data_IF_932117565335
#
_entry.id   IF_932117565335
#
_cell.length_a   1.000
_cell.length_b   1.000
_cell.length_c   1.000
_cell.angle_alpha   90.00
_cell.angle_beta   90.00
_cell.angle_gamma   90.00
#
_symmetry.space_group_name_H-M   'P 1'
#
loop_
_entity.id
_entity.type
_entity.pdbx_description
1 polymer ?
#
# COMPACT_ATOMS: atom_id res chain seq x y z
N UNK A 1 -30.23 9.82 8.77
CA UNK A 1 -29.41 10.74 8.81
C UNK A 1 -28.58 10.79 8.21
N UNK A 2 -28.41 11.03 6.60
CA UNK A 2 -27.17 11.33 5.39
C UNK A 2 -26.30 12.23 6.21
N UNK A 3 -24.97 11.52 6.50
CA UNK A 3 -24.36 12.89 6.66
C UNK A 3 -23.61 13.20 5.24
N UNK A 4 -24.16 14.21 5.07
CA UNK A 4 -23.95 15.41 4.18
C UNK A 4 -22.35 16.12 4.16
N UNK A 5 -21.74 15.05 3.72
CA UNK A 5 -20.10 15.31 3.83
C UNK A 5 -20.26 16.59 3.05
N UNK A 6 -19.05 17.74 3.67
CA UNK A 6 -18.85 18.97 2.94
C UNK A 6 -18.17 18.41 2.34
N UNK A 7 -18.44 18.74 0.67
CA UNK A 7 -17.84 18.42 -0.55
C UNK A 7 -16.43 19.37 -0.77
N UNK A 8 -16.33 21.12 -0.14
CA UNK A 8 -15.12 21.49 0.46
C UNK A 8 -14.19 20.24 1.33
N UNK A 9 -14.38 19.72 2.34
CA UNK A 9 -13.42 19.25 2.93
C UNK A 9 -13.13 17.73 2.32
N UNK A 10 -13.91 17.27 1.44
CA UNK A 10 -13.79 15.99 0.24
C UNK A 10 -12.66 15.97 -0.65
N UNK A 11 -12.67 17.61 -1.42
CA UNK A 11 -11.95 17.39 -2.64
C UNK A 11 -10.34 18.25 -1.81
N UNK A 12 -10.24 18.44 -0.50
CA UNK A 12 -8.82 18.79 0.18
C UNK A 12 -8.42 17.18 0.39
N UNK A 13 -8.93 16.39 0.80
CA UNK A 13 -8.68 15.41 1.65
C UNK A 13 -7.88 14.34 0.65
N UNK A 14 -7.89 14.43 -0.20
CA UNK A 14 -6.41 13.30 -1.21
C UNK A 14 -5.20 14.13 -0.90
N UNK A 15 -5.22 15.55 -0.98
CA UNK A 15 -3.76 16.29 -0.46
C UNK A 15 -3.61 15.52 0.76
N UNK A 16 -4.22 15.63 1.29
CA UNK A 16 -4.26 15.93 3.11
C UNK A 16 -3.19 14.38 3.16
N UNK A 17 -3.97 13.27 2.32
CA UNK A 17 -3.29 12.21 2.99
C UNK A 17 -1.67 11.90 1.98
N UNK A 18 -2.08 12.89 0.85
CA UNK A 18 -0.13 12.70 0.76
C UNK A 18 0.50 13.15 1.32
N UNK A 19 0.49 14.49 1.75
CA UNK A 19 0.64 15.68 2.22
C UNK A 19 1.39 14.50 3.88
N UNK A 20 0.37 13.94 4.48
CA UNK A 20 0.87 13.12 5.74
C UNK A 20 1.94 11.89 5.83
N UNK A 21 1.27 11.29 4.13
CA UNK A 21 2.27 10.66 3.97
C UNK A 21 3.76 10.54 3.38
N UNK A 22 3.56 11.90 2.62
CA UNK A 22 5.05 12.42 1.72
C UNK A 22 5.76 13.47 2.11
N UNK A 23 5.30 13.79 3.37
CA UNK A 23 5.33 15.48 3.12
C UNK A 23 4.90 16.58 2.61
N UNK A 24 4.53 16.45 1.67
CA UNK A 24 3.30 17.58 0.86
C UNK A 24 2.60 16.65 -0.03
N UNK A 25 1.52 17.07 -0.99
CA UNK A 25 0.58 16.69 -1.81
C UNK A 25 1.20 16.05 -3.10
N UNK A 26 2.39 16.44 -3.63
CA UNK A 26 3.04 16.54 -4.72
C UNK A 26 4.45 16.50 -4.67
N UNK A 27 5.01 15.28 -3.94
CA UNK A 27 6.13 15.17 -3.75
C UNK A 27 7.51 15.16 -4.63
N UNK A 28 8.40 15.07 -4.86
CA UNK A 28 9.61 14.69 -6.05
C UNK A 28 9.95 13.60 -4.76
N UNK A 29 10.93 12.41 -5.57
CA UNK A 29 11.52 11.55 -4.83
C UNK A 29 12.46 11.99 -3.75
N UNK A 30 13.39 12.78 -4.09
CA UNK A 30 14.15 13.29 -3.01
C UNK A 30 13.20 13.85 -1.86
N UNK A 31 12.29 14.72 -1.41
CA UNK A 31 11.36 14.89 -0.83
C UNK A 31 10.67 13.88 0.00
N UNK A 32 10.09 12.77 -0.51
CA UNK A 32 9.61 11.30 -0.44
C UNK A 32 10.45 11.17 0.93
N UNK A 33 11.65 10.38 0.35
CA UNK A 33 12.41 9.86 0.50
C UNK A 33 12.78 10.25 1.88
N UNK A 34 12.80 11.48 2.34
CA UNK A 34 12.56 12.51 3.83
C UNK A 34 11.95 11.40 4.94
N UNK A 35 10.57 11.01 4.11
CA UNK A 35 9.43 10.57 4.96
C UNK A 35 9.65 8.69 5.13
N UNK A 36 10.40 8.32 4.55
CA UNK A 36 11.08 7.05 4.58
C UNK A 36 10.54 6.15 6.16
N UNK A 37 11.21 6.30 6.85
CA UNK A 37 11.25 5.97 8.03
C UNK A 37 9.89 6.03 9.03
N UNK A 38 8.83 6.90 8.21
CA UNK A 38 7.68 6.74 8.84
C UNK A 38 6.84 5.69 8.38
N UNK A 39 6.88 5.12 6.85
CA UNK A 39 6.45 4.23 6.31
C UNK A 39 6.86 2.64 6.97
N UNK A 40 8.06 2.50 7.73
CA UNK A 40 8.10 1.37 7.93
C UNK A 40 8.70 0.88 9.79
N UNK A 41 8.57 1.89 10.01
CA UNK A 41 8.42 2.27 11.57
C UNK A 41 7.47 1.97 12.45
N UNK A 42 6.74 0.87 12.82
CA UNK A 42 5.35 0.70 13.73
C UNK A 42 5.28 1.81 15.37
N UNK A 43 4.34 2.56 14.92
CA UNK A 43 4.77 4.09 15.53
C UNK A 43 3.26 3.70 16.22
N UNK A 44 2.96 3.54 17.41
CA UNK A 44 1.44 3.63 17.98
C UNK A 44 0.91 5.69 17.90
N UNK A 45 1.95 5.83 18.12
CA UNK A 45 1.15 7.46 17.98
C UNK A 45 1.19 8.20 16.71
N UNK A 46 1.89 7.68 15.66
CA UNK A 46 1.31 7.60 13.81
C UNK A 46 0.23 6.77 14.04
N UNK A 47 0.12 5.68 14.19
CA UNK A 47 -0.99 4.99 13.78
C UNK A 47 -2.47 5.71 14.62
N UNK A 48 -2.24 6.26 15.93
CA UNK A 48 -3.00 7.14 16.75
C UNK A 48 -3.31 8.52 15.80
N UNK A 49 -2.54 9.52 15.33
CA UNK A 49 -2.53 10.40 14.06
C UNK A 49 -3.60 9.82 12.99
N UNK A 50 -3.10 8.78 12.65
CA UNK A 50 -3.85 8.16 11.19
C UNK A 50 -5.28 7.89 11.73
N UNK A 51 -5.83 7.31 12.52
CA UNK A 51 -6.79 6.98 13.07
C UNK A 51 -7.73 8.03 13.50
N UNK A 52 -7.27 9.30 13.53
CA UNK A 52 -7.67 10.02 14.37
C UNK A 52 -8.31 11.47 13.48
N UNK A 53 -7.30 11.45 12.18
CA UNK A 53 -7.46 12.09 11.05
C UNK A 53 -8.28 11.71 9.85
N UNK A 54 -7.95 10.25 9.47
CA UNK A 54 -8.28 9.36 8.87
C UNK A 54 -9.07 8.26 8.71
N UNK A 55 -9.52 7.78 9.90
CA UNK A 55 -10.52 6.72 10.41
C UNK A 55 -11.73 6.59 9.49
N UNK A 56 -12.32 7.78 9.36
CA UNK A 56 -13.80 7.54 8.82
C UNK A 56 -13.48 7.37 7.15
N UNK A 57 -12.61 7.90 6.70
CA UNK A 57 -11.93 8.09 5.08
C UNK A 57 -11.46 6.69 4.76
N UNK A 58 -10.94 5.51 5.44
CA UNK A 58 -10.87 4.73 5.47
C UNK A 58 -11.74 3.97 5.00
N UNK A 59 -13.10 4.07 6.47
CA UNK A 59 -13.91 2.94 6.27
C UNK A 59 -14.98 3.72 4.92
N UNK A 60 -14.95 4.81 4.56
CA UNK A 60 -15.74 5.39 3.53
C UNK A 60 -15.25 4.67 2.10
N UNK A 61 -13.81 4.47 2.19
CA UNK A 61 -12.61 3.78 0.98
C UNK A 61 -12.97 2.25 0.80
N UNK A 62 -13.33 1.84 1.67
CA UNK A 62 -13.36 0.14 1.87
C UNK A 62 -14.95 -0.09 2.01
N UNK A 63 -15.56 0.70 1.73
CA UNK A 63 -16.97 0.51 1.45
C UNK A 63 -17.49 1.34 -0.21
N UNK A 64 -16.51 1.34 -0.54
CA UNK A 64 -16.40 1.82 -2.07
C UNK A 64 -16.94 3.34 -2.41
N UNK A 65 -17.01 4.30 -1.06
CA UNK A 65 -17.55 5.59 -1.22
C UNK A 65 -16.45 6.67 -1.87
N UNK A 66 -15.53 6.42 -1.85
CA UNK A 66 -14.58 7.31 -2.31
C UNK A 66 -14.02 6.87 -3.94
N UNK A 67 -14.62 5.99 -4.77
CA UNK A 67 -13.91 5.08 -6.01
C UNK A 67 -14.05 6.33 -7.02
N UNK A 68 -14.76 7.46 -7.02
CA UNK A 68 -14.99 8.19 -7.24
C UNK A 68 -13.86 9.48 -7.40
N UNK A 69 -12.70 8.98 -6.90
CA UNK A 69 -11.15 9.98 -6.79
C UNK A 69 -10.31 9.09 -7.96
N UNK A 70 -10.65 8.05 -8.30
CA UNK A 70 -9.59 7.54 -9.49
C UNK A 70 -9.79 7.68 -10.60
N UNK A 71 -11.17 8.74 -11.10
CA UNK A 71 -10.99 9.02 -12.33
C UNK A 71 -10.76 10.67 -12.52
N UNK A 72 -10.03 11.34 -11.19
CA UNK A 72 -10.10 12.53 -11.39
C UNK A 72 -8.29 12.75 -11.32
N UNK A 73 -7.23 12.08 -11.35
CA UNK A 73 -5.82 11.71 -11.54
C UNK A 73 -5.29 10.76 -10.45
N UNK A 74 -4.25 10.74 -11.28
CA UNK A 74 -3.04 9.66 -10.75
C UNK A 74 -2.90 9.62 -8.90
N UNK A 75 -2.86 11.15 -8.46
CA UNK A 75 -2.45 11.62 -7.32
C UNK A 75 -4.04 11.29 -6.47
N UNK A 76 -4.74 11.50 -6.95
CA UNK A 76 -5.95 11.36 -6.27
C UNK A 76 -6.45 9.60 -6.04
N UNK A 77 -5.95 9.01 -6.94
CA UNK A 77 -5.80 7.11 -6.90
C UNK A 77 -4.90 6.94 -6.37
N UNK A 78 -3.86 7.50 -6.07
CA UNK A 78 -2.67 6.98 -5.32
C UNK A 78 -3.28 7.58 -3.64
N UNK A 79 -3.64 8.72 -3.67
CA UNK A 79 -4.39 8.90 -2.21
C UNK A 79 -5.24 7.86 -1.65
N UNK A 80 -6.38 7.20 -2.58
CA UNK A 80 -7.06 5.98 -2.38
C UNK A 80 -6.49 5.01 -1.89
N UNK A 81 -5.82 4.58 -3.03
CA UNK A 81 -4.78 3.23 -2.33
C UNK A 81 -3.92 3.32 -1.27
N UNK A 82 -3.54 4.46 -0.90
CA UNK A 82 -2.95 4.46 0.46
C UNK A 82 -3.87 4.38 1.25
N UNK A 83 -5.09 4.87 1.61
CA UNK A 83 -6.20 4.54 2.22
C UNK A 83 -6.67 3.12 2.50
N UNK A 84 -6.85 2.60 1.31
CA UNK A 84 -7.34 1.16 1.61
C UNK A 84 -5.97 -0.14 2.05
N UNK A 85 -4.69 0.43 1.45
CA UNK A 85 -3.79 -0.67 1.41
C UNK A 85 -2.63 0.16 2.49
N UNK A 86 -2.24 0.68 2.90
CA UNK A 86 -1.28 1.33 4.14
C UNK A 86 -2.41 1.49 5.51
N UNK A 87 -2.97 2.78 5.45
CA UNK A 87 -3.78 3.16 6.20
C UNK A 87 -4.46 2.15 7.14
N UNK A 88 -5.17 1.35 6.47
CA UNK A 88 -5.69 -0.06 6.93
C UNK A 88 -4.63 -0.98 7.73
N UNK A 89 -3.94 -0.61 7.40
CA UNK A 89 -2.77 -1.67 8.14
C UNK A 89 -1.79 -1.37 9.36
N UNK A 90 -2.03 0.04 9.09
CA UNK A 90 -1.76 1.20 10.66
C UNK A 90 -2.68 0.94 11.85
N UNK A 91 -4.03 1.52 11.17
CA UNK A 91 -5.61 1.72 11.91
C UNK A 91 -5.77 0.51 12.50
N UNK A 92 -6.24 -0.40 11.78
CA UNK A 92 -6.63 -1.64 12.21
C UNK A 92 -5.38 -2.96 12.64
N UNK A 93 -4.60 -2.80 12.37
CA UNK A 93 -3.29 -4.06 13.23
C UNK A 93 -3.73 -4.77 13.59
N UNK A 94 -3.52 -6.06 13.74
CA UNK A 94 -3.85 -7.44 13.95
C UNK A 94 -5.29 -7.68 13.89
N UNK A 95 -6.06 -6.81 13.03
CA UNK A 95 -7.58 -7.68 12.90
C UNK A 95 -7.45 -7.51 11.42
N UNK A 96 -8.81 -8.82 11.20
CA UNK A 96 -8.91 -8.81 9.85
C UNK A 96 -9.20 -7.71 8.81
N UNK A 97 -9.42 -6.44 9.34
CA UNK A 97 -10.16 -4.93 8.83
C UNK A 97 -8.88 -4.40 8.06
N UNK A 98 -7.47 -4.92 8.58
CA UNK A 98 -6.63 -4.76 7.89
C UNK A 98 -6.10 -4.84 6.65
N UNK A 99 -6.67 -5.67 6.40
CA UNK A 99 -6.72 -6.62 4.66
C UNK A 99 -8.55 -6.16 4.33
N UNK A 100 -8.87 -5.27 4.28
CA UNK A 100 -10.66 -5.76 4.34
C UNK A 100 -10.23 -4.26 2.84
N UNK A 101 -8.94 -3.33 2.33
CA UNK A 101 -8.91 -2.91 1.18
C UNK A 101 -8.50 -3.23 0.07
N UNK A 102 -7.65 -4.75 0.94
CA UNK A 102 -6.76 -4.97 -0.78
C UNK A 102 -6.80 -5.54 -2.00
N UNK A 103 -8.39 -5.80 -2.30
CA UNK A 103 -9.10 -5.94 -3.53
C UNK A 103 -9.23 -5.24 -4.29
N UNK A 104 -9.55 -3.95 -3.14
CA UNK A 104 -9.89 -2.57 -3.97
C UNK A 104 -8.73 -2.21 -4.63
N UNK A 105 -7.79 -1.59 -3.32
CA UNK A 105 -6.30 -1.13 -3.65
C UNK A 105 -5.57 -2.04 -5.19
N UNK A 106 -5.93 -3.22 -5.14
CA UNK A 106 -5.33 -4.16 -6.51
C UNK A 106 -6.04 -3.64 -7.81
N UNK A 107 -7.14 -3.66 -7.65
CA UNK A 107 -7.80 -3.13 -8.77
C UNK A 107 -7.53 -1.94 -9.14
N UNK A 108 -7.57 -1.05 -8.44
CA UNK A 108 -7.28 0.58 -8.52
C UNK A 108 -5.78 0.58 -9.09
N UNK A 109 -4.52 -0.47 -8.44
CA UNK A 109 -2.98 -0.21 -9.04
C UNK A 109 -2.79 -1.11 -10.23
N UNK A 110 -3.98 -1.92 -10.97
CA UNK A 110 -3.89 -2.52 -12.49
C UNK A 110 -4.57 -1.30 -13.62
N UNK A 111 -5.73 -0.68 -12.44
CA UNK A 111 -6.27 0.42 -13.86
C UNK A 111 -5.40 1.59 -14.30
N UNK A 112 -4.69 1.64 -13.15
CA UNK A 112 -3.61 3.02 -13.00
C UNK A 112 -2.49 2.60 -14.09
N UNK A 113 -2.01 1.49 -14.45
CA UNK A 113 -1.04 0.92 -15.14
C UNK A 113 -1.22 0.72 -16.39
N UNK A 114 -3.14 0.06 -16.92
CA UNK A 114 -3.23 0.33 -18.11
C UNK A 114 -4.11 1.16 -18.15
N UNK A 115 -4.26 2.25 -17.82
CA UNK A 115 -4.52 3.89 -18.35
C UNK A 115 -3.14 4.63 -18.46
N UNK A 116 -1.42 4.06 -18.21
CA UNK A 116 -0.19 4.74 -17.93
C UNK A 116 -0.41 5.85 -16.64
N UNK A 117 -1.27 5.61 -16.16
CA UNK A 117 -1.05 6.88 -14.90
C UNK A 117 -0.60 6.44 -13.78
N UNK A 118 0.00 5.53 -13.63
CA UNK A 118 1.12 5.26 -12.65
C UNK A 118 2.46 6.24 -12.81
N UNK A 119 2.61 6.43 -14.45
CA UNK A 119 4.02 6.75 -14.93
C UNK A 119 3.63 8.39 -14.64
N UNK A 120 2.47 9.03 -14.21
CA UNK A 120 2.78 10.22 -13.90
C UNK A 120 2.97 10.72 -12.30
N UNK A 121 3.35 9.78 -11.44
CA UNK A 121 3.54 9.54 -9.94
C UNK A 121 5.36 8.97 -10.34
N UNK A 122 6.03 10.24 -9.24
CA UNK A 122 7.29 10.32 -8.98
C UNK A 122 7.82 8.33 -8.76
N UNK A 123 8.49 7.98 -8.98
CA UNK A 123 9.33 6.10 -8.69
C UNK A 123 8.93 5.92 -7.47
N UNK A 124 9.20 6.84 -5.80
CA UNK A 124 9.06 6.40 -4.81
C UNK A 124 7.99 6.33 -4.69
N UNK A 125 6.96 7.10 -4.97
CA UNK A 125 5.69 7.22 -5.02
C UNK A 125 4.74 6.66 -5.54
N UNK A 126 5.57 5.91 -6.75
CA UNK A 126 4.89 4.95 -7.63
C UNK A 126 5.46 3.64 -6.96
N UNK A 127 5.94 3.64 -5.82
CA UNK A 127 6.25 1.96 -5.12
C UNK A 127 4.84 1.95 -4.67
N UNK A 128 4.27 2.75 -3.68
CA UNK A 128 2.92 2.45 -3.23
C UNK A 128 1.35 2.28 -3.88
N UNK A 129 1.64 2.58 -5.46
CA UNK A 129 0.96 2.17 -6.33
C UNK A 129 0.90 0.43 -7.07
N UNK A 130 1.86 -0.28 -6.06
CA UNK A 130 2.46 -1.11 -6.91
C UNK A 130 2.40 -2.29 -5.58
N UNK A 131 2.66 -1.90 -4.06
CA UNK A 131 2.45 -2.81 -3.06
C UNK A 131 1.30 -3.10 -2.60
N UNK A 132 -0.16 -3.14 -3.60
CA UNK A 132 -0.82 -3.88 -3.93
C UNK A 132 -0.91 -5.03 -4.37
N UNK A 133 0.03 -5.00 -5.48
CA UNK A 133 0.15 -6.38 -5.88
C UNK A 133 0.79 -7.53 -5.43
N UNK A 134 2.54 -6.71 -4.86
CA UNK A 134 2.99 -7.57 -3.29
C UNK A 134 2.53 -8.13 -2.01
N UNK A 135 1.34 -7.56 -1.88
CA UNK A 135 0.35 -7.76 -1.39
C UNK A 135 -1.05 -9.02 -1.51
N UNK A 136 -1.15 -9.30 -2.69
CA UNK A 136 -1.86 -10.04 -3.51
C UNK A 136 -1.68 -11.46 -2.58
N UNK A 137 -2.31 -12.47 -2.15
CA UNK A 137 -2.18 -13.84 -1.94
C UNK A 137 -2.33 -14.35 -3.79
N UNK A 138 -1.61 -14.19 -4.42
CA UNK A 138 -1.95 -14.62 -5.78
C UNK A 138 -0.90 -14.79 -6.45
N UNK A 139 -0.68 -15.58 -7.41
CA UNK A 139 0.99 -15.89 -8.04
C UNK A 139 1.02 -15.37 -9.16
N UNK A 140 0.11 -15.06 -9.90
CA UNK A 140 0.22 -14.48 -11.38
C UNK A 140 0.34 -12.82 -11.05
N UNK A 141 0.14 -12.21 -9.61
CA UNK A 141 0.27 -10.56 -9.37
C UNK A 141 1.49 -10.62 -8.32
N UNK A 142 2.03 -11.91 -7.98
CA UNK A 142 3.35 -11.29 -7.28
C UNK A 142 4.42 -11.68 -8.47
N UNK A 143 4.11 -12.29 -9.51
CA UNK A 143 5.51 -12.73 -10.62
C UNK A 143 5.23 -10.81 -11.64
N UNK A 144 3.58 -10.39 -11.43
CA UNK A 144 3.94 -8.65 -11.75
C UNK A 144 4.34 -8.21 -11.05
N UNK A 145 4.10 -7.77 -9.60
CA UNK A 145 4.96 -6.84 -9.09
C UNK A 145 6.00 -6.88 -8.71
N UNK A 146 7.38 -8.09 -8.82
CA UNK A 146 7.92 -7.83 -9.18
C UNK A 146 8.68 -7.22 -10.45
N UNK A 147 8.02 -7.85 -12.07
CA UNK A 147 8.10 -7.10 -13.10
C UNK A 147 7.91 -5.68 -13.18
N UNK A 148 7.08 -5.40 -11.93
CA UNK A 148 7.03 -4.06 -11.92
C UNK A 148 7.83 -3.20 -11.34
N UNK A 149 8.03 -3.84 -10.02
CA UNK A 149 9.18 -3.43 -9.76
C UNK A 149 11.17 -3.22 -9.97
N UNK A 150 11.24 -4.15 -10.66
CA UNK A 150 12.33 -4.30 -11.70
C UNK A 150 12.62 -2.90 -12.82
N UNK A 151 11.16 -2.81 -13.46
CA UNK A 151 11.17 -1.85 -14.46
C UNK A 151 11.16 -0.68 -13.97
N UNK A 152 10.76 -0.44 -12.80
CA UNK A 152 10.73 0.42 -11.76
C UNK A 152 12.36 1.30 -11.44
N UNK A 153 12.66 0.53 -10.93
CA UNK A 153 14.64 0.16 -10.27
C UNK A 153 15.26 0.48 -11.84
N UNK A 154 15.13 0.23 -12.60
CA UNK A 154 15.60 0.81 -14.17
C UNK A 154 15.50 2.22 -14.52
N UNK A 155 14.09 2.80 -14.49
CA UNK A 155 13.80 3.92 -14.61
C UNK A 155 14.40 4.56 -13.25
N UNK A 156 15.25 4.12 -11.99
CA UNK A 156 15.69 5.29 -11.09
C UNK A 156 16.73 6.64 -11.88
N UNK A 157 15.60 7.70 -11.27
CA UNK A 157 16.92 8.99 -11.92
C UNK A 157 18.25 8.67 -11.25
N UNK A 158 18.05 8.37 -10.25
CA UNK A 158 19.33 8.95 -9.33
C UNK A 158 20.21 7.98 -8.29
N UNK A 159 21.04 7.93 -7.79
CA UNK A 159 21.83 6.82 -6.84
C UNK A 159 20.73 6.55 -5.62
N UNK A 160 20.03 7.61 -5.09
CA UNK A 160 19.48 7.30 -3.67
C UNK A 160 18.19 6.91 -3.78
N UNK A 161 17.87 7.26 -4.99
CA UNK A 161 16.53 6.34 -5.74
C UNK A 161 16.20 5.56 -6.20
N UNK A 162 17.85 4.85 -6.56
CA UNK A 162 18.00 3.71 -6.88
C UNK A 162 18.11 2.37 -6.19
N UNK A 163 19.21 3.25 -4.92
CA UNK A 163 19.34 2.03 -3.63
C UNK A 163 17.79 1.56 -3.27
N UNK A 164 16.70 3.13 -2.56
CA UNK A 164 15.31 2.70 -1.75
C UNK A 164 14.70 1.59 -2.71
N UNK A 165 14.43 1.42 -4.18
CA UNK A 165 14.24 1.01 -5.13
C UNK A 165 14.36 -0.30 -5.47
N UNK A 166 15.89 -0.42 -5.25
CA UNK A 166 16.32 -1.87 -4.82
C UNK A 166 15.95 -2.70 -3.65
N UNK A 167 16.00 -1.72 -2.61
CA UNK A 167 15.28 -2.23 -1.46
C UNK A 167 13.63 -2.83 -1.80
N UNK A 168 12.97 -2.07 -2.46
CA UNK A 168 11.34 -2.26 -2.78
C UNK A 168 11.66 -3.63 -3.71
N UNK A 169 12.40 -3.79 -4.39
CA UNK A 169 11.92 -5.06 -5.55
C UNK A 169 12.68 -6.81 -4.50
N UNK A 170 13.55 -6.37 -3.65
CA UNK A 170 13.95 -7.62 -2.73
C UNK A 170 12.57 -7.66 -1.74
N UNK A 171 12.02 -7.09 -1.05
CA UNK A 171 10.72 -6.97 -0.80
C UNK A 171 9.74 -8.01 -1.68
N UNK A 172 9.32 -7.03 -2.59
CA UNK A 172 8.49 -7.89 -3.80
C UNK A 172 9.39 -9.16 -3.82
N UNK A 173 10.02 -9.54 -4.42
CA UNK A 173 10.82 -11.14 -5.19
C UNK A 173 10.30 -12.16 -3.03
N UNK A 174 10.56 -11.21 -2.03
CA UNK A 174 10.41 -12.42 -0.97
C UNK A 174 8.97 -12.69 -0.61
N UNK A 175 8.45 -11.68 -1.09
CA UNK A 175 6.77 -11.84 -1.21
C UNK A 175 6.58 -13.11 -1.82
N UNK A 176 6.85 -12.71 -3.08
CA UNK A 176 6.63 -13.59 -3.97
C UNK A 176 7.13 -15.27 -3.74
N UNK A 177 8.24 -15.33 -3.24
CA UNK A 177 8.82 -16.89 -2.62
C UNK A 177 7.68 -17.16 -1.69
N UNK A 178 7.34 -16.38 -0.68
CA UNK A 178 6.22 -16.56 0.11
C UNK A 178 4.76 -17.45 -0.56
N UNK A 179 4.24 -16.74 -1.53
CA UNK A 179 3.56 -17.12 -1.97
C UNK A 179 3.58 -18.13 -3.32
N UNK A 180 4.49 -18.51 -3.75
CA UNK A 180 5.14 -19.34 -4.62
C UNK A 180 5.04 -21.04 -3.94
N UNK A 181 5.88 -20.54 -2.10
CA UNK A 181 5.59 -22.18 -1.74
C UNK A 181 4.74 -22.22 -0.57
N UNK A 182 3.85 -21.41 -0.57
CA UNK A 182 2.48 -21.33 0.61
C UNK A 182 0.53 -21.12 -0.27
N UNK A 183 0.92 -20.60 -1.86
CA UNK A 183 -0.20 -20.05 -1.52
C UNK A 183 -0.56 -19.06 -1.28
N UNK A 184 -0.28 -18.40 -0.20
CA UNK A 184 -1.25 -17.25 0.82
C UNK A 184 0.49 -17.01 1.61
N UNK A 185 -0.22 -16.16 2.43
CA UNK A 185 0.80 -15.39 3.64
C UNK A 185 0.73 -15.86 4.80
N UNK A 186 1.45 -16.71 5.58
CA UNK A 186 1.20 -17.62 6.88
C UNK A 186 0.98 -16.92 7.89
N UNK A 187 1.59 -15.72 7.80
CA UNK A 187 1.33 -14.60 9.12
C UNK A 187 0.23 -13.66 9.30
N UNK A 188 -0.38 -13.70 8.04
CA UNK A 188 -2.27 -13.77 7.88
C UNK A 188 -2.72 -15.08 8.64
N UNK A 189 -2.87 -15.54 8.74
CA UNK A 189 -3.39 -17.11 9.26
C UNK A 189 -3.93 -16.64 10.37
N UNK A 190 -3.62 -16.36 11.70
CA UNK A 190 -4.56 -15.77 12.80
C UNK A 190 -5.49 -15.28 12.95
N UNK A 191 -4.70 -14.28 12.23
CA UNK A 191 -5.67 -13.43 11.59
C UNK A 191 -6.52 -13.26 11.09
N UNK A 192 -6.70 -14.31 10.35
CA UNK A 192 -8.03 -14.82 9.40
C UNK A 192 -8.69 -15.72 10.09
N UNK A 193 -8.00 -16.47 10.71
CA UNK A 193 -8.76 -17.44 11.48
C UNK A 193 -8.95 -18.50 10.60
N UNK A 194 -7.55 -18.41 9.61
CA UNK A 194 -7.64 -19.63 9.01
C UNK A 194 -6.12 -21.30 10.04
N UNK A 195 -6.31 -21.93 9.64
CA UNK A 195 -5.48 -23.01 10.15
C UNK A 195 -4.34 -23.11 9.57
N UNK A 196 -2.88 -22.74 10.28
CA UNK A 196 -1.43 -22.82 9.51
C UNK A 196 -1.14 -24.47 9.57
N UNK A 197 -0.45 -25.02 8.33
CA UNK A 197 -0.17 -26.08 8.18
C UNK A 197 1.43 -26.22 9.34
N UNK A 198 1.94 -27.51 9.29
CA UNK A 198 3.08 -27.76 9.72
C UNK A 198 3.97 -26.90 9.25
N UNK A 199 4.41 -26.98 7.92
CA UNK A 199 5.07 -26.19 6.74
C UNK A 199 4.91 -24.96 7.00
N UNK A 200 4.32 -24.46 7.41
CA UNK A 200 3.79 -22.87 7.52
C UNK A 200 3.91 -22.67 9.32
N UNK A 201 3.68 -23.05 9.97
CA UNK A 201 4.27 -22.87 11.52
C UNK A 201 5.99 -23.28 11.72
N UNK A 202 6.03 -24.33 11.02
CA UNK A 202 7.69 -24.25 10.84
C UNK A 202 8.63 -22.58 10.07
N UNK A 203 8.15 -22.08 9.09
CA UNK A 203 8.17 -20.26 8.50
C UNK A 203 8.20 -20.14 9.60
N UNK A 204 6.82 -19.86 10.37
CA UNK A 204 6.89 -18.50 10.86
C UNK A 204 7.47 -18.49 12.39
N UNK A 205 8.36 -19.70 12.76
CA UNK A 205 9.55 -19.68 13.73
C UNK A 205 10.58 -18.98 13.22
N UNK A 206 10.97 -19.09 12.46
CA UNK A 206 12.19 -18.49 11.23
C UNK A 206 12.37 -16.95 11.76
N UNK A 207 13.69 -16.14 11.76
CA UNK A 207 14.10 -14.87 12.16
C UNK A 207 13.71 -14.11 10.78
N UNK A 208 12.71 -13.37 10.69
CA UNK A 208 11.84 -12.60 9.66
C UNK A 208 11.00 -13.25 8.92
N UNK A 209 10.52 -13.72 9.60
CA UNK A 209 9.48 -14.40 8.98
C UNK A 209 7.86 -13.54 9.13
N UNK A 210 7.05 -13.22 8.05
CA UNK A 210 6.37 -11.96 8.41
C UNK A 210 7.24 -10.88 8.08
N UNK A 211 6.11 -9.98 6.94
CA UNK A 211 6.45 -8.67 6.80
C UNK A 211 6.18 -7.72 7.58
#
# INVERSE_FOLDING_TARGET
MEHSADPARDAALPEQILALWFGQARPDNASALQHKLQWFTKSPAFDAQLQQGFGAAVQAAQQGRLRHWAAQGAWQRLALVLLLDQFGRNIFRHTPQSFAGDAQALSLALEARELGADLELPEVARVFMYLPLEHAEDPAMQERSVAWFEALLQAAPDAATRDYLAGSLDYARRHREVIERFGRFPHRNAILGRPSTAAELAYLAQPGSGF
#
